data_IF_217985399873
#
_entry.id   IF_217985399873
#
_cell.length_a   1.000
_cell.length_b   1.000
_cell.length_c   1.000
_cell.angle_alpha   90.00
_cell.angle_beta   90.00
_cell.angle_gamma   90.00
#
_symmetry.space_group_name_H-M   'P 1'
#
loop_
_entity.id
_entity.type
_entity.pdbx_description
1 polymer ?
#
# COMPACT_ATOMS: atom_id res chain seq x y z
N UNK A 1 3.15 -14.98 11.80
CA UNK A 1 2.55 -16.21 11.69
C UNK A 1 3.82 -17.18 11.75
N UNK A 2 4.22 -18.38 12.37
CA UNK A 2 4.75 -19.68 12.53
C UNK A 2 4.30 -20.98 12.12
N UNK A 3 5.07 -21.76 11.72
CA UNK A 3 4.37 -23.21 10.63
C UNK A 3 3.59 -23.93 11.97
N UNK A 4 4.18 -23.89 13.33
CA UNK A 4 3.69 -24.85 14.28
C UNK A 4 2.01 -24.34 14.81
N UNK A 5 1.81 -22.95 15.02
CA UNK A 5 0.43 -22.44 14.97
C UNK A 5 -0.78 -22.87 13.65
N UNK A 6 0.23 -22.89 12.46
CA UNK A 6 -1.03 -23.35 11.58
C UNK A 6 -1.47 -24.88 11.10
N UNK A 7 -0.39 -25.89 12.10
CA UNK A 7 -0.53 -27.18 12.17
C UNK A 7 -1.19 -27.20 13.30
N UNK A 8 -0.97 -26.79 14.32
CA UNK A 8 -2.18 -26.93 15.37
C UNK A 8 -3.62 -26.37 15.40
N UNK A 9 -3.91 -25.64 14.35
CA UNK A 9 -5.12 -25.05 13.90
C UNK A 9 -5.14 -25.69 12.71
N UNK A 10 -5.09 -27.32 12.13
CA UNK A 10 -5.41 -28.27 11.33
C UNK A 10 -5.28 -27.88 9.99
N UNK A 11 -4.19 -26.77 9.22
CA UNK A 11 -3.67 -26.66 7.87
C UNK A 11 -3.20 -27.71 7.60
N UNK A 12 -3.29 -28.09 6.32
CA UNK A 12 -2.58 -29.33 5.54
C UNK A 12 -1.15 -28.50 5.73
N UNK A 13 -0.02 -29.51 5.88
CA UNK A 13 1.32 -28.87 4.81
C UNK A 13 0.95 -28.49 3.89
N UNK A 14 1.26 -28.83 2.89
CA UNK A 14 1.01 -28.15 1.55
C UNK A 14 0.10 -26.82 1.50
N UNK A 15 -0.80 -26.53 1.74
CA UNK A 15 -1.39 -25.61 2.12
C UNK A 15 -0.53 -24.47 3.16
N UNK A 16 0.17 -24.77 4.07
CA UNK A 16 1.06 -24.19 5.40
C UNK A 16 2.01 -23.58 4.21
N UNK A 17 2.88 -24.57 3.17
CA UNK A 17 4.06 -23.84 2.57
C UNK A 17 3.49 -22.99 2.02
N UNK A 18 2.59 -23.10 1.05
CA UNK A 18 2.19 -21.85 0.09
C UNK A 18 1.45 -20.42 1.11
N UNK A 19 1.04 -20.44 2.37
CA UNK A 19 0.88 -19.40 3.31
C UNK A 19 2.05 -18.78 3.82
N UNK A 20 2.70 -19.84 3.94
CA UNK A 20 4.03 -19.11 4.31
C UNK A 20 5.37 -18.29 3.52
N UNK A 21 4.86 -19.19 1.87
CA UNK A 21 5.35 -18.28 1.20
C UNK A 21 5.01 -17.10 0.80
N UNK A 22 3.50 -17.31 0.24
CA UNK A 22 2.91 -15.61 0.56
C UNK A 22 3.20 -14.64 1.69
N UNK A 23 2.77 -15.00 2.45
CA UNK A 23 3.24 -14.31 4.11
C UNK A 23 4.88 -13.76 4.11
N UNK A 24 5.85 -14.50 3.48
CA UNK A 24 7.24 -14.38 3.44
C UNK A 24 7.56 -12.96 2.61
N UNK A 25 6.91 -13.03 1.15
CA UNK A 25 6.49 -11.74 0.12
C UNK A 25 6.12 -10.51 0.67
N UNK A 26 5.21 -10.61 1.88
CA UNK A 26 4.02 -9.50 2.18
C UNK A 26 5.35 -8.73 3.31
N UNK A 27 6.10 -9.93 3.83
CA UNK A 27 6.81 -9.34 4.71
C UNK A 27 8.27 -8.66 4.06
N UNK A 28 8.62 -9.30 3.42
CA UNK A 28 9.91 -9.05 2.57
C UNK A 28 9.11 -7.27 1.98
N UNK A 29 8.00 -7.06 1.30
CA UNK A 29 7.31 -5.77 0.87
C UNK A 29 7.31 -4.81 1.92
N UNK A 30 7.50 -4.96 2.82
CA UNK A 30 6.78 -4.16 4.26
C UNK A 30 8.52 -3.74 4.63
N UNK A 31 9.31 -4.42 4.81
CA UNK A 31 10.47 -4.53 4.87
C UNK A 31 10.92 -3.28 4.15
N UNK A 32 11.18 -3.65 2.62
CA UNK A 32 11.27 -3.03 1.70
C UNK A 32 10.79 -1.41 1.50
N UNK A 33 9.64 -1.60 1.87
CA UNK A 33 8.97 -0.42 1.48
C UNK A 33 9.96 0.81 3.20
N UNK A 34 9.98 0.18 4.55
CA UNK A 34 10.34 0.57 5.72
C UNK A 34 11.85 1.05 5.37
N UNK A 35 12.76 0.36 4.38
CA UNK A 35 13.63 0.59 4.42
C UNK A 35 13.77 1.86 3.59
N UNK A 36 13.19 1.51 2.13
CA UNK A 36 13.29 2.88 1.64
C UNK A 36 12.59 3.94 2.46
N UNK A 37 12.14 3.72 3.32
CA UNK A 37 11.35 4.86 3.82
C UNK A 37 12.53 5.81 4.38
N UNK A 38 13.34 4.60 5.28
CA UNK A 38 14.81 5.00 6.03
C UNK A 38 15.57 5.89 5.44
N UNK A 39 16.06 5.09 3.76
CA UNK A 39 16.99 5.62 3.22
C UNK A 39 16.62 7.05 2.56
N UNK A 40 15.44 7.34 2.08
CA UNK A 40 14.88 8.57 2.07
C UNK A 40 15.00 9.66 2.77
N UNK A 41 14.99 8.83 4.43
CA UNK A 41 14.71 10.22 5.55
C UNK A 41 16.40 10.46 5.68
N UNK A 42 17.23 9.95 5.35
CA UNK A 42 18.44 9.64 5.69
C UNK A 42 19.42 10.93 4.46
N UNK A 43 18.81 10.67 3.35
CA UNK A 43 18.95 11.31 2.15
C UNK A 43 18.84 12.93 2.64
N UNK A 44 17.47 12.93 2.85
CA UNK A 44 16.83 14.42 3.38
C UNK A 44 17.51 15.19 4.18
N UNK A 45 18.21 13.98 5.48
CA UNK A 45 18.84 14.81 6.70
C UNK A 45 20.49 15.19 5.69
N UNK A 46 21.06 14.20 4.83
CA UNK A 46 22.26 14.90 4.19
C UNK A 46 22.22 16.01 3.56
N UNK A 47 20.87 16.02 2.80
CA UNK A 47 20.91 16.97 1.91
C UNK A 47 20.48 18.70 2.80
N UNK A 48 20.14 18.62 4.04
CA UNK A 48 19.71 19.94 4.74
C UNK A 48 21.09 20.47 5.60
N UNK A 49 22.18 18.65 5.59
CA UNK A 49 23.35 19.19 6.54
C UNK A 49 24.03 19.99 5.69
N UNK A 50 24.20 19.39 3.77
CA UNK A 50 25.14 20.31 3.00
C UNK A 50 24.32 21.72 3.03
N UNK A 51 23.27 22.10 2.82
CA UNK A 51 22.70 23.08 2.71
C UNK A 51 22.99 24.12 4.46
N UNK A 52 23.43 23.81 5.17
CA UNK A 52 23.56 24.42 6.37
C UNK A 52 24.80 24.53 6.24
N UNK A 53 25.85 24.15 5.83
CA UNK A 53 27.33 23.64 5.66
C UNK A 53 27.54 25.01 4.12
N UNK A 54 26.82 24.94 3.68
CA UNK A 54 26.67 26.10 2.27
C UNK A 54 26.49 27.86 3.12
N UNK A 55 25.33 27.30 3.95
CA UNK A 55 24.85 28.89 4.46
C UNK A 55 25.52 29.38 5.03
N UNK A 56 26.77 28.58 6.12
CA UNK A 56 27.82 29.08 7.06
C UNK A 56 29.01 29.77 6.17
N UNK A 57 29.04 28.90 4.80
CA UNK A 57 29.92 29.63 3.88
C UNK A 57 29.77 30.87 3.36
N UNK A 58 28.63 30.92 3.21
CA UNK A 58 27.83 32.03 2.55
C UNK A 58 27.59 33.31 3.28
N UNK A 59 27.37 32.95 4.22
CA UNK A 59 27.46 34.22 5.86
C UNK A 59 29.12 34.80 6.22
N UNK A 60 29.76 33.98 5.68
CA UNK A 60 31.20 34.21 6.43
C UNK A 60 31.64 35.19 5.45
N UNK A 61 31.38 34.75 3.89
CA UNK A 61 31.59 35.65 2.23
C UNK A 61 30.78 36.54 2.28
N UNK A 62 29.65 36.96 2.79
CA UNK A 62 28.58 37.55 2.60
C UNK A 62 29.12 38.98 2.62
N UNK A 63 29.76 39.38 3.86
CA UNK A 63 30.10 40.91 3.52
C UNK A 63 28.67 41.83 3.41
N UNK A 64 29.07 42.77 2.84
CA UNK A 64 27.29 43.48 2.19
C UNK A 64 27.37 43.47 1.08
N UNK A 65 27.62 42.03 0.42
CA UNK A 65 27.17 41.39 -0.74
C UNK A 65 25.58 41.26 -1.03
N UNK A 66 24.62 42.07 -1.31
CA UNK A 66 23.51 41.84 -1.98
C UNK A 66 23.09 40.76 -2.34
N UNK A 67 23.83 40.45 -3.53
CA UNK A 67 23.36 39.03 -4.06
C UNK A 67 23.87 37.52 -3.60
N UNK A 68 24.41 38.00 -2.30
CA UNK A 68 24.79 36.73 -1.32
C UNK A 68 23.98 36.88 -0.30
N UNK A 69 23.53 37.73 0.06
CA UNK A 69 22.08 37.81 0.82
C UNK A 69 20.83 37.28 0.06
N UNK A 70 20.46 37.43 -0.91
CA UNK A 70 19.07 36.77 -1.59
C UNK A 70 19.68 35.02 -2.11
N UNK A 71 21.06 35.07 -2.07
CA UNK A 71 21.25 33.73 -2.12
C UNK A 71 20.89 33.19 -0.87
N UNK A 72 21.54 33.52 0.19
CA UNK A 72 21.13 32.89 1.84
C UNK A 72 19.15 32.34 2.05
N UNK A 73 18.88 33.80 1.71
CA UNK A 73 17.22 33.59 1.99
C UNK A 73 16.88 32.59 1.05
N UNK A 74 17.06 32.16 0.05
CA UNK A 74 16.27 31.50 -0.90
C UNK A 74 16.91 29.99 -0.53
N UNK A 75 18.27 29.77 0.07
CA UNK A 75 18.68 28.65 0.44
C UNK A 75 17.86 28.51 1.53
N UNK A 76 17.70 29.29 2.66
CA UNK A 76 16.80 29.43 4.12
C UNK A 76 15.36 28.89 3.60
N UNK A 77 14.81 29.46 2.88
CA UNK A 77 13.32 29.20 2.55
C UNK A 77 13.31 27.96 1.83
N UNK A 78 14.46 27.42 1.03
CA UNK A 78 14.20 25.72 0.03
C UNK A 78 14.96 24.65 1.67
N UNK A 79 15.23 24.78 2.69
CA UNK A 79 15.24 24.32 3.77
C UNK A 79 14.42 24.32 4.41
N UNK A 80 13.70 25.10 4.66
CA UNK A 80 12.30 25.43 5.84
C UNK A 80 11.09 24.25 4.95
N UNK A 81 10.87 24.42 3.04
CA UNK A 81 10.03 24.16 2.34
C UNK A 81 10.35 22.50 2.66
N UNK A 82 11.74 21.73 2.49
CA UNK A 82 11.85 20.54 2.02
C UNK A 82 11.75 20.09 3.81
N UNK A 83 11.87 20.42 5.12
CA UNK A 83 11.38 20.27 6.29
C UNK A 83 10.11 20.20 6.37
N UNK A 84 9.30 20.69 5.81
CA UNK A 84 7.86 20.99 5.61
C UNK A 84 7.40 19.71 5.18
N UNK A 85 7.93 19.48 4.18
CA UNK A 85 7.58 18.16 3.11
C UNK A 85 7.40 16.80 3.75
N UNK A 86 9.00 17.13 4.59
CA UNK A 86 9.23 15.86 5.26
C UNK A 86 8.62 15.81 6.22
N UNK A 87 8.66 16.77 6.83
CA UNK A 87 7.30 16.34 8.61
C UNK A 87 5.96 16.16 8.10
N UNK A 88 5.13 16.79 6.99
CA UNK A 88 4.08 16.24 6.29
C UNK A 88 4.22 14.97 5.99
N UNK A 89 4.89 13.96 5.11
CA UNK A 89 5.24 13.27 4.92
C UNK A 89 5.23 12.28 5.98
N UNK A 90 5.81 12.35 6.73
CA UNK A 90 5.85 11.86 8.17
C UNK A 90 4.91 11.40 8.95
N UNK A 91 3.74 12.45 8.97
CA UNK A 91 2.91 12.51 9.49
C UNK A 91 1.83 12.14 9.00
N UNK A 92 1.79 12.21 7.26
CA UNK A 92 0.98 11.38 6.34
C UNK A 92 1.15 9.65 6.51
N UNK A 93 2.56 9.04 6.88
CA UNK A 93 2.99 7.90 6.83
C UNK A 93 2.37 7.54 8.74
N UNK A 94 2.29 8.28 9.33
CA UNK A 94 2.06 7.86 10.54
C UNK A 94 0.49 7.50 11.14
N UNK A 95 -0.34 8.57 10.35
CA UNK A 95 -1.24 8.44 10.11
C UNK A 95 -1.88 7.33 10.18
N UNK A 96 -1.74 6.77 8.58
CA UNK A 96 -1.84 5.32 7.54
C UNK A 96 -1.47 4.60 8.36
N UNK A 97 -0.57 4.39 9.32
CA UNK A 97 0.03 3.23 9.91
C UNK A 97 -1.31 3.20 10.89
N UNK A 98 -1.73 4.13 11.93
CA UNK A 98 -2.37 4.01 12.92
C UNK A 98 -4.01 3.60 12.22
N UNK A 99 -4.47 3.96 10.91
CA UNK A 99 -5.53 3.82 10.72
C UNK A 99 -5.69 1.98 10.10
N UNK A 100 -4.24 1.71 9.46
CA UNK A 100 -4.42 0.53 9.56
C UNK A 100 -4.47 -0.47 10.18
N UNK A 101 -3.70 -0.50 11.54
CA UNK A 101 -3.78 -1.07 12.73
C UNK A 101 -5.16 -0.87 13.57
N UNK A 102 -6.26 0.29 12.49
CA UNK A 102 -7.07 0.43 13.61
C UNK A 102 -8.08 -0.33 13.02
N UNK A 103 -7.85 -0.94 11.50
CA UNK A 103 -8.56 -2.23 10.35
C UNK A 103 -9.21 -3.28 11.82
N UNK A 104 -10.31 -3.85 11.68
CA UNK A 104 -10.40 -5.31 12.24
C UNK A 104 -9.19 -6.41 11.87
N UNK A 105 -8.96 -7.22 12.52
CA UNK A 105 -8.23 -8.27 12.45
C UNK A 105 -9.02 -9.66 11.37
N UNK A 106 -10.31 -9.45 11.76
CA UNK A 106 -10.93 -11.19 10.45
C UNK A 106 -11.25 -10.50 9.44
N UNK A 107 -11.45 -8.99 9.08
CA UNK A 107 -11.28 -8.71 7.71
C UNK A 107 -10.13 -8.05 6.80
N UNK A 108 -10.20 -8.53 5.67
CA UNK A 108 -8.77 -7.96 5.09
C UNK A 108 -9.37 -7.65 3.89
N UNK A 109 -9.00 -6.44 3.34
CA UNK A 109 -9.11 -6.09 1.80
C UNK A 109 -9.26 -6.97 0.78
N UNK A 110 -9.82 -7.34 -0.50
CA UNK A 110 -9.79 -7.85 -1.70
C UNK A 110 -8.07 -7.76 -1.99
N UNK A 111 -7.58 -6.42 -1.96
CA UNK A 111 -6.29 -5.92 -2.55
C UNK A 111 -5.62 -4.71 -1.94
N UNK A 112 -4.30 -4.78 -2.23
CA UNK A 112 -3.93 -3.33 -1.57
C UNK A 112 -4.51 -2.04 -2.24
N UNK A 113 -5.21 -2.35 -3.28
CA UNK A 113 -5.37 -0.55 -3.79
C UNK A 113 -6.65 -0.55 -3.24
N UNK A 114 -7.73 -1.37 -2.97
CA UNK A 114 -8.70 -1.51 -2.03
C UNK A 114 -8.41 -0.86 -0.72
N UNK A 115 -7.21 -1.47 0.30
CA UNK A 115 -6.89 -0.85 1.14
C UNK A 115 -6.63 0.67 1.28
N UNK A 116 -5.54 0.74 0.56
CA UNK A 116 -5.06 2.44 0.08
C UNK A 116 -6.34 3.43 -0.08
N UNK A 117 -7.40 2.88 -0.78
CA UNK A 117 -8.42 3.86 -1.06
C UNK A 117 -9.32 4.33 -0.16
N UNK A 118 -9.87 2.91 0.93
CA UNK A 118 -10.69 3.39 2.12
C UNK A 118 -9.77 4.53 2.90
N UNK A 119 -8.44 4.12 3.03
CA UNK A 119 -7.64 4.67 4.18
C UNK A 119 -7.37 5.89 3.52
N UNK A 120 -7.58 6.43 2.62
CA UNK A 120 -7.96 7.56 1.82
C UNK A 120 -9.16 8.35 1.89
N UNK A 121 -9.99 7.50 1.99
CA UNK A 121 -11.62 8.09 2.47
C UNK A 121 -11.44 8.12 3.81
N UNK A 122 -10.81 7.76 4.70
CA UNK A 122 -11.33 7.50 6.16
C UNK A 122 -9.97 9.11 6.74
N UNK A 123 -9.05 9.39 5.89
CA UNK A 123 -8.43 10.49 6.11
C UNK A 123 -9.13 11.89 5.31
N UNK A 124 -10.21 11.69 4.66
CA UNK A 124 -10.97 12.74 4.17
C UNK A 124 -12.23 12.98 5.24
N UNK A 125 -13.04 11.53 5.63
CA UNK A 125 -13.88 11.91 6.65
C UNK A 125 -13.43 12.33 7.77
N UNK A 126 -11.82 11.97 8.55
CA UNK A 126 -11.52 12.39 9.93
C UNK A 126 -11.61 14.29 9.91
N UNK A 127 -11.27 14.85 8.58
CA UNK A 127 -11.03 15.70 8.27
C UNK A 127 -12.64 16.95 8.61
N UNK A 128 -13.71 16.02 8.30
CA UNK A 128 -14.95 16.48 8.30
C UNK A 128 -15.49 17.25 9.40
N UNK A 129 -15.85 18.49 9.78
CA UNK A 129 -16.49 18.74 10.97
C UNK A 129 -17.72 17.54 11.86
N UNK A 130 -18.53 17.09 11.07
CA UNK A 130 -19.14 16.34 11.43
C UNK A 130 -18.94 14.93 12.10
N UNK A 131 -17.72 14.54 11.21
CA UNK A 131 -17.18 13.42 12.21
C UNK A 131 -16.17 13.76 13.08
N UNK A 132 -15.97 14.77 13.92
CA UNK A 132 -15.30 15.43 14.89
C UNK A 132 -15.15 14.80 16.13
N UNK A 133 -14.20 14.39 16.65
CA UNK A 133 -14.74 13.25 18.19
C UNK A 133 -14.94 11.64 17.67
N UNK A 134 -15.63 11.12 16.30
CA UNK A 134 -15.54 9.63 16.12
C UNK A 134 -14.29 9.16 15.94
N UNK A 135 -14.37 8.11 16.39
CA UNK A 135 -13.21 7.23 16.12
C UNK A 135 -12.70 7.20 14.86
N UNK A 136 -11.49 6.43 14.32
CA UNK A 136 -11.15 5.35 12.97
C UNK A 136 -11.84 4.25 13.11
N UNK A 137 -11.92 3.51 13.48
CA UNK A 137 -13.18 2.05 13.72
C UNK A 137 -14.56 2.62 13.32
N UNK A 138 -15.11 3.76 14.04
CA UNK A 138 -16.54 3.89 13.71
C UNK A 138 -16.87 4.60 11.93
N UNK A 139 -15.59 5.38 11.77
CA UNK A 139 -15.51 5.76 10.34
C UNK A 139 -15.48 4.98 9.19
N UNK A 140 -14.82 3.96 9.69
CA UNK A 140 -14.19 2.87 8.88
C UNK A 140 -16.01 1.41 8.82
N UNK A 141 -16.49 1.46 9.90
CA UNK A 141 -17.67 0.61 9.79
C UNK A 141 -18.93 1.08 9.14
N UNK A 142 -18.48 2.60 9.39
CA UNK A 142 -19.70 3.58 8.51
C UNK A 142 -19.63 3.80 7.04
N UNK A 143 -18.57 3.62 6.83
CA UNK A 143 -17.77 3.71 5.17
C UNK A 143 -18.07 1.79 4.55
N UNK A 144 -18.14 0.97 5.46
CA UNK A 144 -17.83 -0.39 4.99
C UNK A 144 -19.72 -1.24 4.96
N UNK A 145 -20.20 -0.75 6.18
CA UNK A 145 -21.65 -0.87 6.40
C UNK A 145 -22.17 -1.77 5.26
N UNK A 146 -22.02 -1.54 3.91
CA UNK A 146 -23.09 -2.07 3.03
C UNK A 146 -22.08 -2.63 1.89
N UNK A 147 -21.05 -3.07 1.98
CA UNK A 147 -19.74 -3.66 1.32
C UNK A 147 -18.62 -4.79 1.50
N UNK A 148 -19.68 -5.75 1.62
CA UNK A 148 -19.22 -7.57 1.74
C UNK A 148 -18.18 -7.94 0.74
N UNK A 149 -18.14 -7.01 -0.60
CA UNK A 149 -17.56 -7.30 -1.64
C UNK A 149 -15.93 -6.66 -1.86
N UNK A 150 -15.44 -5.98 -1.01
CA UNK A 150 -14.28 -5.00 -0.79
C UNK A 150 -13.29 -6.36 0.12
N UNK A 151 -14.07 -7.02 0.97
CA UNK A 151 -13.21 -7.97 2.24
C UNK A 151 -13.00 -9.27 1.09
N UNK A 152 -11.60 -9.47 1.23
CA UNK A 152 -11.64 -10.92 1.03
C UNK A 152 -12.14 -11.80 1.61
N UNK A 153 -12.68 -13.27 0.90
CA UNK A 153 -13.81 -14.33 1.79
C UNK A 153 -12.78 -15.13 1.90
N UNK A 154 -12.90 -15.78 3.04
CA UNK A 154 -11.91 -16.80 3.17
C UNK A 154 -12.28 -18.03 2.61
N UNK A 155 -13.61 -18.02 2.40
CA UNK A 155 -14.43 -19.23 1.69
C UNK A 155 -14.14 -19.58 -0.01
N UNK A 156 -14.08 -18.11 -0.19
CA UNK A 156 -13.84 -18.11 -1.48
C UNK A 156 -12.26 -19.16 -2.27
N UNK A 157 -12.30 -20.27 -2.53
CA UNK A 157 -11.17 -20.99 -3.15
C UNK A 157 -11.26 -20.07 -4.62
N UNK A 158 -10.56 -19.26 -4.76
CA UNK A 158 -9.87 -18.48 -6.02
C UNK A 158 -10.73 -18.86 -7.25
N UNK A 159 -12.25 -18.70 -7.65
CA UNK A 159 -12.45 -18.45 -8.84
C UNK A 159 -11.89 -18.42 -9.55
N UNK A 160 -10.58 -19.19 -10.51
CA UNK A 160 -10.12 -18.82 -11.98
C UNK A 160 -10.98 -18.72 -13.02
N UNK A 161 -12.11 -18.78 -12.57
CA UNK A 161 -13.24 -17.83 -13.78
C UNK A 161 -12.94 -16.48 -14.52
N UNK A 162 -11.55 -16.41 -15.04
CA UNK A 162 -11.08 -15.66 -16.27
C UNK A 162 -11.54 -16.13 -17.45
N UNK A 163 -11.57 -18.18 -17.49
CA UNK A 163 -12.20 -18.71 -18.37
C UNK A 163 -13.25 -18.55 -18.28
N UNK A 164 -14.37 -18.06 -18.57
CA UNK A 164 -16.16 -18.36 -19.18
C UNK A 164 -15.79 -19.34 -18.98
N UNK A 165 -16.80 -20.03 -18.21
CA UNK A 165 -18.28 -21.53 -18.09
C UNK A 165 -18.47 -21.38 -19.64
N UNK A 166 -17.82 -21.70 -20.43
CA UNK A 166 -18.07 -22.52 -21.88
C UNK A 166 -18.95 -23.66 -20.78
N UNK A 167 -20.37 -23.52 -20.78
CA UNK A 167 -21.24 -24.82 -21.00
C UNK A 167 -20.62 -25.49 -22.32
N UNK A 168 -19.50 -26.43 -22.04
CA UNK A 168 -19.40 -26.90 -23.21
C UNK A 168 -20.84 -27.89 -23.29
N UNK A 169 -21.73 -26.98 -23.93
CA UNK A 169 -22.66 -28.01 -24.20
C UNK A 169 -22.18 -28.74 -25.58
N UNK A 170 -22.37 -29.93 -25.68
CA UNK A 170 -21.56 -31.21 -26.41
C UNK A 170 -21.14 -30.76 -27.53
N UNK A 171 -20.15 -30.25 -27.69
CA UNK A 171 -19.60 -29.74 -28.98
C UNK A 171 -19.85 -31.10 -30.22
N UNK A 172 -20.74 -30.88 -30.92
CA UNK A 172 -20.97 -32.08 -31.87
C UNK A 172 -19.18 -32.51 -32.21
N UNK A 173 -18.76 -33.67 -31.92
CA UNK A 173 -17.15 -33.65 -32.21
C UNK A 173 -17.48 -33.81 -33.66
N UNK A 174 -17.92 -34.50 -34.29
CA UNK A 174 -18.21 -34.33 -36.19
C UNK A 174 -18.33 -32.97 -36.48
N UNK A 175 -18.15 -32.04 -35.87
CA UNK A 175 -18.38 -30.63 -36.33
C UNK A 175 -16.93 -30.40 -36.04
N UNK A 176 -16.31 -30.35 -34.89
CA UNK A 176 -14.91 -30.04 -34.73
C UNK A 176 -14.00 -30.64 -35.47
N UNK A 177 -14.06 -32.41 -35.85
CA UNK A 177 -13.39 -33.52 -37.25
C UNK A 177 -13.65 -32.55 -38.45
N UNK A 178 -15.05 -32.03 -38.55
CA UNK A 178 -15.16 -31.48 -40.13
C UNK A 178 -14.19 -30.31 -40.22
N UNK A 179 -14.07 -29.10 -39.35
CA UNK A 179 -13.41 -27.96 -39.12
C UNK A 179 -12.08 -28.05 -39.16
N UNK A 180 -11.17 -29.30 -38.55
CA UNK A 180 -9.95 -29.88 -38.61
C UNK A 180 -9.51 -30.84 -39.63
N UNK A 181 -10.19 -31.00 -40.43
CA UNK A 181 -9.87 -32.04 -41.57
C UNK A 181 -10.04 -33.17 -41.19
N UNK A 182 -10.27 -33.82 -40.16
CA UNK A 182 -10.11 -35.33 -40.06
C UNK A 182 -11.58 -36.01 -40.27
N UNK A 183 -11.06 -37.28 -39.88
CA UNK A 183 -12.50 -38.21 -40.91
C UNK A 183 -13.08 -38.51 -39.64
N UNK A 184 -15.01 -38.40 -40.08
CA UNK A 184 -15.62 -38.23 -38.87
C UNK A 184 -16.11 -40.31 -39.05
N UNK A 185 -15.59 -40.23 -37.41
CA UNK A 185 -16.26 -41.77 -37.07
C UNK A 185 -17.76 -41.86 -37.55
N UNK A 186 -18.67 -43.11 -38.21
CA UNK A 186 -19.77 -43.40 -38.66
C UNK A 186 -20.44 -43.84 -37.03
#
# INVERSE_FOLDING_TARGET
>A
MNREFLKSAGVPDEAIDRIMAEYGKDIQAEKDKGSKAVSDLAEAAKTIETYKTQIAELEKTAGDNSDVKKQLEELQAQIAEEKRLADEKAADEQLTNTIRAAFPQDRKFVNEYTEQAYIGQIKAEMNKPENKGKGIGEIFETLTKDKADIFANPNQVGNMSGFGETTIDTVDDAKVRRVMGLPVKE
#
